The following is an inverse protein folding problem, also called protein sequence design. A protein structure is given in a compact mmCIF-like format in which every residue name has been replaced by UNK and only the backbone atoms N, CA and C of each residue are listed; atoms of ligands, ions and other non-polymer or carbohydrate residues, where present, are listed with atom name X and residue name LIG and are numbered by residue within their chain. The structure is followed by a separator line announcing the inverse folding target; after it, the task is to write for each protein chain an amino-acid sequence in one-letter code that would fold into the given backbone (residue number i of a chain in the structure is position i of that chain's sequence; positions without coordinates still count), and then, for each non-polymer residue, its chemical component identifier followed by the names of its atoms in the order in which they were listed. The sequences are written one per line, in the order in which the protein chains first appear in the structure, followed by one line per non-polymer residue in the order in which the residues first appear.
data_IF_557787124053
#
_entry.id   IF_557787124053
#
_cell.length_a   1.000
_cell.length_b   1.000
_cell.length_c   1.000
_cell.angle_alpha   90.00
_cell.angle_beta   90.00
_cell.angle_gamma   90.00
#
_symmetry.space_group_name_H-M   'P 1'
#
loop_
_entity.id
_entity.type
_entity.pdbx_description
1 polymer ?
#
# COMPACT_ATOMS: atom_id res chain seq x y z
N UNK A 1 -6.74 26.02 6.46
CA UNK A 1 -7.07 25.17 5.95
C UNK A 1 -6.30 23.67 5.97
N UNK A 2 -6.70 22.79 5.62
CA UNK A 2 -6.09 21.35 6.18
C UNK A 2 -5.21 21.09 4.79
N UNK A 3 -3.98 20.41 4.73
CA UNK A 3 -3.68 19.86 3.62
C UNK A 3 -5.01 18.75 2.91
N UNK A 4 -4.90 19.03 1.51
CA UNK A 4 -6.05 17.87 0.88
C UNK A 4 -5.08 16.66 0.87
N UNK A 5 -5.94 15.05 1.37
CA UNK A 5 -5.35 14.13 1.30
C UNK A 5 -4.55 13.63 0.28
N UNK A 6 -4.09 12.59 0.24
CA UNK A 6 -3.17 12.25 -0.48
C UNK A 6 -4.06 10.51 -0.78
N UNK A 7 -3.52 10.12 -1.59
CA UNK A 7 -4.01 9.26 -2.65
C UNK A 7 -2.62 8.08 -2.78
N UNK A 8 -2.68 7.01 -2.23
CA UNK A 8 -1.98 5.74 -1.93
C UNK A 8 -2.48 4.59 -2.72
N UNK A 9 -1.73 3.92 -4.14
CA UNK A 9 -2.09 2.27 -4.30
C UNK A 9 -0.91 1.58 -3.34
N UNK A 10 -1.95 0.79 -2.79
CA UNK A 10 -1.43 -0.80 -1.88
C UNK A 10 -2.06 -1.47 -2.74
N UNK A 11 -1.39 -2.79 -3.40
CA UNK A 11 -1.63 -3.73 -3.79
C UNK A 11 -2.05 -4.96 -2.91
N UNK A 12 -3.05 -5.57 -3.22
CA UNK A 12 -3.74 -6.74 -2.18
C UNK A 12 -3.34 -8.15 -3.49
N UNK A 13 -1.77 -8.46 -3.95
CA UNK A 13 -1.52 -9.56 -4.29
C UNK A 13 -2.42 -10.18 -5.44
N UNK A 14 -2.23 -9.31 -6.30
CA UNK A 14 -2.95 -9.71 -7.39
C UNK A 14 -4.40 -9.50 -7.61
N UNK A 15 -5.05 -9.02 -6.51
CA UNK A 15 -6.82 -9.23 -5.72
C UNK A 15 -6.91 -10.04 -4.98
N UNK A 16 -5.93 -10.90 -4.97
CA UNK A 16 -5.68 -12.11 -3.71
C UNK A 16 -6.31 -12.14 -2.23
N UNK A 17 -6.02 -10.65 -2.01
CA UNK A 17 -6.20 -10.06 -0.59
C UNK A 17 -7.27 -8.68 -0.72
N UNK A 18 -7.96 -8.86 -1.97
CA UNK A 18 -8.70 -7.57 -1.98
C UNK A 18 -10.14 -7.40 -1.33
N UNK A 19 -10.92 -8.77 -0.53
CA UNK A 19 -12.01 -8.81 0.52
C UNK A 19 -11.35 -9.25 1.29
N UNK A 20 -10.15 -9.72 1.82
CA UNK A 20 -9.48 -9.47 2.96
C UNK A 20 -9.12 -8.32 3.94
N UNK A 21 -8.76 -7.24 3.18
CA UNK A 21 -8.06 -6.30 3.40
C UNK A 21 -9.53 -5.63 3.94
N UNK A 22 -10.35 -5.60 3.13
CA UNK A 22 -11.85 -5.00 3.44
C UNK A 22 -12.82 -5.38 5.24
N UNK A 23 -12.12 -7.28 4.87
CA UNK A 23 -12.69 -7.87 6.00
C UNK A 23 -12.36 -7.32 7.72
N UNK A 24 -11.20 -7.28 7.34
CA UNK A 24 -10.01 -6.66 8.37
C UNK A 24 -9.96 -5.29 8.82
N UNK A 25 -10.53 -4.47 7.70
CA UNK A 25 -10.13 -3.17 7.76
C UNK A 25 -8.81 -2.66 7.95
N UNK A 26 -8.19 -2.93 6.99
CA UNK A 26 -6.56 -2.99 6.85
C UNK A 26 -6.10 -2.83 5.80
N UNK A 27 -4.90 -2.00 5.47
CA UNK A 27 -4.15 -2.45 4.08
C UNK A 27 -2.71 -2.61 4.41
N UNK A 28 -2.36 -3.54 4.08
CA UNK A 28 -0.72 -4.38 4.25
C UNK A 28 -0.29 -4.54 3.65
N UNK A 29 1.20 -4.37 3.75
CA UNK A 29 2.65 -4.86 2.97
C UNK A 29 2.85 -6.52 3.42
N UNK A 30 3.47 -6.86 2.03
CA UNK A 30 4.37 -8.27 2.50
C UNK A 30 5.53 -7.91 3.34
N UNK A 31 7.06 -8.67 2.91
CA UNK A 31 8.08 -8.16 3.36
C UNK A 31 8.28 -8.52 5.08
N UNK A 32 7.83 -9.90 5.26
CA UNK A 32 8.02 -10.31 6.36
C UNK A 32 9.46 -10.03 7.15
N UNK A 33 10.85 -10.11 6.84
CA UNK A 33 11.49 -9.90 6.87
C UNK A 33 12.18 -8.32 7.60
N UNK A 34 11.19 -7.29 7.04
CA UNK A 34 11.13 -6.08 7.40
C UNK A 34 10.33 -5.09 8.43
N UNK A 35 9.48 -6.00 9.07
CA UNK A 35 7.67 -5.71 8.92
C UNK A 35 8.06 -5.04 10.77
N UNK A 36 9.06 -5.80 11.59
CA UNK A 36 9.29 -5.60 12.63
C UNK A 36 10.01 -4.53 12.73
N UNK A 37 10.96 -4.36 12.05
CA UNK A 37 12.27 -3.51 11.81
C UNK A 37 11.21 -2.00 11.18
N UNK A 38 10.80 -2.08 10.50
CA UNK A 38 9.77 -0.24 9.83
C UNK A 38 8.52 -0.31 10.97
N UNK A 39 8.02 -1.06 11.62
CA UNK A 39 7.37 -0.64 12.56
C UNK A 39 7.86 -0.33 13.58
N UNK A 40 9.02 -0.78 13.72
CA UNK A 40 9.74 0.37 14.97
C UNK A 40 10.55 1.41 14.42
N UNK A 41 10.39 2.08 13.05
CA UNK A 41 10.92 3.03 13.00
C UNK A 41 12.10 3.00 12.11
N UNK A 42 12.42 1.68 12.00
CA UNK A 42 14.17 1.72 11.31
C UNK A 42 13.94 2.47 10.09
N UNK A 43 15.44 3.14 10.02
CA UNK A 43 15.41 3.99 8.52
C UNK A 43 15.66 3.43 7.24
N UNK A 44 15.45 3.71 5.99
CA UNK A 44 15.13 3.37 4.84
C UNK A 44 17.00 2.23 4.58
N UNK A 45 17.41 3.02 5.16
CA UNK A 45 19.48 2.20 4.52
C UNK A 45 19.63 0.92 5.76
N UNK A 46 18.83 0.93 7.06
CA UNK A 46 18.56 0.07 8.24
C UNK A 46 17.83 -0.88 7.28
N UNK A 47 16.77 -0.39 6.76
CA UNK A 47 16.03 -1.79 6.31
C UNK A 47 16.34 -2.56 4.65
N UNK A 48 17.38 -2.02 4.15
CA UNK A 48 18.00 -2.31 2.68
C UNK A 48 18.79 -3.38 3.61
N UNK A 49 19.47 -3.47 4.51
CA UNK A 49 21.11 -3.99 5.05
C UNK A 49 20.12 -5.14 5.87
N UNK A 50 18.91 -5.06 6.23
CA UNK A 50 18.16 -6.28 6.47
C UNK A 50 17.42 -6.89 5.80
N UNK A 51 17.18 -6.26 4.46
CA UNK A 51 16.80 -7.07 3.63
C UNK A 51 17.90 -7.83 3.25
N UNK A 52 18.94 -7.34 2.88
CA UNK A 52 20.60 -8.25 1.82
C UNK A 52 20.70 -9.26 3.17
N UNK A 53 20.72 -9.16 3.93
CA UNK A 53 21.15 -10.08 5.25
C UNK A 53 20.00 -11.10 5.31
N UNK A 54 19.06 -10.69 5.17
CA UNK A 54 18.04 -12.13 4.95
C UNK A 54 17.83 -12.81 3.36
N UNK A 55 18.66 -12.20 2.42
CA UNK A 55 18.18 -12.74 1.11
C UNK A 55 19.68 -12.42 0.56
N UNK A 56 20.76 -12.95 0.66
CA UNK A 56 22.05 -12.50 -0.05
C UNK A 56 22.01 -12.46 -1.31
N UNK A 57 21.11 -12.89 -2.02
CA UNK A 57 21.99 -13.08 -3.39
C UNK A 57 20.62 -11.45 -4.00
N UNK A 58 20.04 -10.99 -3.32
CA UNK A 58 18.99 -9.75 -3.47
C UNK A 58 19.99 -8.75 -4.78
N UNK A 59 19.02 -8.54 -5.73
CA UNK A 59 19.95 -6.69 -5.80
C UNK A 59 19.90 -6.01 -5.41
N UNK A 60 20.49 -5.07 -5.34
CA UNK A 60 20.31 -3.75 -4.46
C UNK A 60 19.44 -2.87 -4.71
N UNK A 61 18.65 -2.59 -6.03
CA UNK A 61 17.61 -2.08 -6.11
C UNK A 61 16.82 -2.83 -6.24
N UNK A 62 16.89 -4.28 -5.88
CA UNK A 62 15.34 -4.48 -5.27
C UNK A 62 15.15 -4.52 -3.87
N UNK A 63 16.62 -4.55 -3.03
CA UNK A 63 16.32 -4.62 -1.68
C UNK A 63 15.96 -3.08 -1.04
N UNK A 64 16.21 -1.90 -1.99
CA UNK A 64 16.13 -0.41 -1.80
C UNK A 64 14.66 0.05 -1.94
N UNK A 65 14.22 -0.93 -3.04
CA UNK A 65 12.63 -0.66 -3.65
C UNK A 65 12.06 -1.26 -2.51
N UNK A 66 12.00 -2.64 -2.06
CA UNK A 66 11.64 -2.86 -1.07
C UNK A 66 11.46 -2.38 0.30
N UNK A 67 12.85 -1.68 1.09
CA UNK A 67 12.94 -1.18 2.15
C UNK A 67 12.56 0.39 2.04
N UNK A 68 12.77 1.24 0.80
CA UNK A 68 11.44 2.34 0.79
C UNK A 68 10.24 2.26 0.53
N UNK A 69 9.47 1.10 -0.27
CA UNK A 69 7.86 0.67 0.34
C UNK A 69 7.66 0.59 1.58
N UNK A 70 8.23 -0.17 2.65
CA UNK A 70 7.89 -0.10 3.92
C UNK A 70 8.56 0.65 4.65
N UNK A 71 9.87 1.76 4.51
CA UNK A 71 9.54 2.78 4.90
C UNK A 71 8.43 3.80 4.97
N UNK A 72 7.93 4.04 3.49
CA UNK A 72 6.98 5.00 3.10
C UNK A 72 5.52 4.52 3.78
N UNK A 73 5.13 3.34 3.84
CA UNK A 73 4.14 2.73 4.43
C UNK A 73 4.01 3.07 6.09
N UNK A 74 5.16 3.18 6.82
CA UNK A 74 4.89 3.81 7.85
C UNK A 74 4.83 5.34 8.26
N UNK A 75 5.90 6.01 7.71
CA UNK A 75 6.10 6.89 7.70
C UNK A 75 5.68 8.29 7.12
N UNK A 76 5.19 7.86 5.54
CA UNK A 76 5.12 8.93 4.61
C UNK A 76 3.25 9.00 4.57
N UNK A 77 2.88 7.66 4.88
CA UNK A 77 1.06 7.89 4.75
C UNK A 77 1.12 8.36 5.95
N UNK A 78 0.33 9.39 5.81
CA UNK A 78 -0.51 10.20 7.17
C UNK A 78 -1.83 9.39 8.11
N UNK A 79 -2.16 9.37 8.61
CA UNK A 79 -3.88 9.42 9.24
C UNK A 79 -4.32 10.57 8.66
N UNK A 80 -5.59 9.65 8.00
CA UNK A 80 -6.17 10.17 7.11
C UNK A 80 -6.14 10.59 5.25
N UNK A 81 -4.79 9.92 4.93
CA UNK A 81 -4.72 9.94 3.82
C UNK A 81 -5.18 8.89 3.45
N UNK A 82 -5.77 8.54 1.88
CA UNK A 82 -6.48 7.75 1.20
C UNK A 82 -5.71 6.25 0.85
N UNK A 83 -6.06 5.47 0.73
CA UNK A 83 -5.60 4.15 -0.17
C UNK A 83 -6.82 3.72 -1.10
N UNK A 84 -5.96 2.93 -1.89
CA UNK A 84 -6.67 1.92 -2.67
C UNK A 84 -6.10 0.85 -3.32
N UNK A 85 -6.68 -0.20 -3.24
CA UNK A 85 -6.23 -1.59 -4.18
C UNK A 85 -7.43 -1.98 -4.93
N UNK A 86 -6.77 -2.66 -5.95
CA UNK A 86 -7.11 -3.03 -6.88
C UNK A 86 -7.75 -4.88 -6.94
N UNK A 87 -8.99 -4.99 -7.69
CA UNK A 87 -8.93 -6.42 -7.84
C UNK A 87 -9.41 -6.58 -9.14
N UNK A 88 -7.84 -7.10 -10.10
CA UNK A 88 -7.99 -7.49 -11.58
C UNK A 88 -9.48 -8.31 -12.17
N UNK A 89 -10.45 -9.25 -11.13
CA UNK A 89 -11.65 -9.86 -11.67
C UNK A 89 -12.62 -9.46 -11.52
N UNK A 90 -13.11 -8.38 -10.67
CA UNK A 90 -13.86 -7.71 -10.32
C UNK A 90 -13.73 -6.20 -11.30
N UNK A 91 -12.35 -5.94 -11.80
CA UNK A 91 -11.74 -4.83 -12.20
C UNK A 91 -12.48 -3.25 -11.98
N UNK A 92 -12.43 -3.88 -10.31
CA UNK A 92 -12.83 -2.51 -9.18
C UNK A 92 -11.55 -2.02 -8.33
N UNK A 93 -11.23 -0.81 -8.13
CA UNK A 93 -10.41 -0.11 -6.80
C UNK A 93 -11.54 -0.18 -5.70
N UNK A 94 -10.92 -0.58 -4.19
CA UNK A 94 -11.63 -0.27 -3.36
C UNK A 94 -11.00 0.86 -2.70
N UNK A 95 -11.42 1.65 -2.05
CA UNK A 95 -11.01 3.18 -1.80
C UNK A 95 -11.35 3.66 -0.21
N UNK A 96 -10.58 3.88 0.46
CA UNK A 96 -10.73 3.78 2.10
C UNK A 96 -9.80 5.00 2.79
N UNK A 97 -9.81 5.16 3.39
CA UNK A 97 -8.57 6.29 4.86
C UNK A 97 -8.35 5.56 5.65
N UNK A 98 -6.66 6.07 5.76
CA UNK A 98 -6.31 5.60 7.05
C UNK A 98 -6.48 6.01 8.16
N UNK A 99 -6.49 5.57 9.63
CA UNK A 99 -7.35 5.66 10.33
C UNK A 99 -6.37 5.48 11.88
N UNK A 100 -5.39 4.70 11.03
CA UNK A 100 -4.24 4.35 12.53
C UNK A 100 -2.76 4.27 12.18
N UNK A 101 -1.61 4.08 12.66
CA UNK A 101 -0.54 3.78 12.80
C UNK A 101 -0.08 2.38 11.72
N UNK A 102 1.22 1.64 11.99
CA UNK A 102 1.95 0.87 11.36
C UNK A 102 1.96 -0.17 12.44
N UNK A 103 1.17 -1.63 12.18
CA UNK A 103 1.31 -2.41 13.01
C UNK A 103 2.15 -4.06 12.54
N UNK A 104 3.15 -4.12 13.27
CA UNK A 104 3.66 -5.48 12.58
C UNK A 104 2.72 -6.77 12.96
N UNK A 105 2.35 -7.52 12.01
CA UNK A 105 1.13 -9.12 12.68
C UNK A 105 2.15 -10.01 11.97
N UNK A 106 2.74 -10.71 13.16
CA UNK A 106 3.60 -12.06 12.46
C UNK A 106 2.76 -13.43 12.38
N UNK A 107 1.32 -13.19 13.10
CA UNK A 107 0.06 -14.05 12.56
C UNK A 107 -0.46 -13.79 11.11
N UNK A 108 0.09 -13.14 10.78
CA UNK A 108 0.10 -13.46 9.05
C UNK A 108 0.90 -12.82 8.00
N UNK A 109 1.81 -13.15 8.81
CA UNK A 109 3.46 -13.77 7.88
C UNK A 109 2.98 -14.42 6.70
N UNK A 110 2.40 -15.36 6.37
CA UNK A 110 1.91 -16.60 5.95
C UNK A 110 1.17 -15.86 4.43
N UNK A 111 0.19 -14.69 5.00
CA UNK A 111 -0.56 -14.31 4.46
C UNK A 111 -0.53 -13.07 3.34
N UNK A 112 0.94 -12.89 3.42
CA UNK A 112 1.21 -11.39 3.11
C UNK A 112 0.89 -10.08 4.07
N UNK A 113 0.74 -10.41 4.75
CA UNK A 113 0.20 -9.25 5.52
C UNK A 113 1.06 -8.68 6.77
N UNK A 114 2.07 -8.50 6.24
CA UNK A 114 3.09 -8.78 7.53
C UNK A 114 2.69 -7.24 8.44
N UNK A 115 2.89 -6.22 7.65
CA UNK A 115 3.07 -4.89 8.23
C UNK A 115 1.19 -4.27 7.27
N UNK A 116 0.42 -4.14 8.41
CA UNK A 116 -0.56 -3.17 8.47
C UNK A 116 -0.97 -2.00 8.81
N UNK A 117 -2.03 -1.05 8.05
CA UNK A 117 -2.11 0.35 8.81
C UNK A 117 -3.84 -0.23 8.52
N UNK A 118 -4.53 0.47 9.92
CA UNK A 118 -6.21 0.31 9.78
C UNK A 118 -6.56 1.48 8.93
N UNK A 119 -8.09 0.54 7.86
CA UNK A 119 -8.26 1.55 7.05
C UNK A 119 -10.08 1.66 7.46
N UNK A 120 -10.67 2.40 7.13
CA UNK A 120 -11.90 2.66 6.68
C UNK A 120 -12.32 2.48 5.53
N UNK A 121 -12.67 1.48 4.78
CA UNK A 121 -13.06 1.16 3.63
C UNK A 121 -14.34 2.36 3.31
N UNK A 122 -14.30 3.15 2.57
CA UNK A 122 -15.12 3.86 1.89
C UNK A 122 -16.41 3.54 0.93
N UNK A 123 -15.97 3.04 -0.07
CA UNK A 123 -16.38 2.45 -1.46
C UNK A 123 -15.46 1.77 -2.55
N UNK A 124 -16.27 1.30 -3.73
CA UNK A 124 -16.31 0.89 -4.68
C UNK A 124 -15.85 1.82 -6.11
N UNK A 125 -14.81 2.00 -7.07
CA UNK A 125 -14.85 2.23 -8.43
C UNK A 125 -14.42 1.70 -9.33
N UNK A 126 -15.24 1.47 -10.66
CA UNK A 126 -15.36 0.75 -11.41
C UNK A 126 -13.97 1.48 -12.48
N UNK A 127 -13.06 0.53 -12.31
CA UNK A 127 -11.97 0.82 -13.21
C UNK A 127 -12.40 1.44 -15.15
N UNK A 128 -13.43 0.75 -15.36
CA UNK A 128 -14.16 1.01 -16.46
C UNK A 128 -14.25 2.54 -16.54
N UNK A 129 -14.98 3.17 -15.63
CA UNK A 129 -15.86 4.36 -15.25
C UNK A 129 -14.50 5.57 -15.10
N UNK A 130 -13.06 5.12 -15.12
CA UNK A 130 -11.87 5.91 -15.25
C UNK A 130 -11.07 6.53 -16.36
N UNK A 131 -10.73 7.43 -16.52
CA UNK A 131 -10.38 7.92 -17.77
C UNK A 131 -8.52 7.16 -18.39
N UNK A 132 -8.79 6.95 -19.59
CA UNK A 132 -7.16 6.11 -20.16
C UNK A 132 -6.19 6.82 -19.06
N UNK A 133 -6.13 7.85 -18.77
CA UNK A 133 -4.89 8.61 -18.26
C UNK A 133 -4.87 8.45 -16.67
N UNK A 134 -5.36 8.08 -16.20
CA UNK A 134 -5.92 7.46 -15.21
C UNK A 134 -5.39 6.18 -14.92
N UNK A 135 -6.37 4.82 -15.68
CA UNK A 135 -6.07 3.59 -15.50
C UNK A 135 -4.55 3.01 -15.74
N UNK A 136 -4.11 4.14 -16.56
CA UNK A 136 -2.33 3.75 -16.98
C UNK A 136 -1.13 3.80 -15.14
N UNK A 137 -1.63 5.66 -15.04
CA UNK A 137 -1.44 5.96 -13.87
C UNK A 137 -1.11 4.92 -12.89
N UNK A 138 -2.67 4.19 -12.58
CA UNK A 138 -2.81 2.59 -11.73
C UNK A 138 -2.13 1.79 -12.15
N UNK A 139 -1.65 1.72 -13.39
CA UNK A 139 -0.77 0.56 -13.65
C UNK A 139 0.56 0.21 -12.91
N UNK A 140 1.13 1.06 -12.49
CA UNK A 140 2.67 0.83 -12.21
C UNK A 140 2.81 -0.47 -11.17
N UNK A 141 4.15 -0.97 -11.61
CA UNK A 141 4.14 -2.43 -10.66
C UNK A 141 4.73 -2.42 -9.72
N UNK A 142 4.94 -1.30 -8.94
CA UNK A 142 5.11 -0.86 -7.42
C UNK A 142 3.85 -1.25 -6.59
N UNK A 143 4.12 -2.21 -5.52
CA UNK A 143 3.01 -2.33 -4.28
C UNK A 143 2.72 -1.45 -3.44
N UNK A 144 3.64 -0.63 -3.39
CA UNK A 144 3.00 0.81 -2.81
C UNK A 144 3.46 1.94 -3.80
N UNK A 145 2.61 2.70 -4.06
CA UNK A 145 3.18 3.83 -4.65
C UNK A 145 1.65 5.08 -4.36
N UNK A 146 2.64 6.49 -4.70
CA UNK A 146 1.80 7.70 -4.95
C UNK A 146 0.58 7.97 -6.19
N UNK A 147 0.01 8.30 -5.75
CA UNK A 147 -1.55 8.64 -7.22
C UNK A 147 -1.41 9.80 -7.35
N UNK A 148 -0.85 10.58 -8.35
CA UNK A 148 -0.88 12.02 -8.77
C UNK A 148 -2.30 12.59 -8.34
N UNK A 149 -2.24 14.33 -8.00
CA UNK A 149 -3.59 14.65 -7.97
C UNK A 149 -4.63 14.60 -8.85
N UNK A 150 -4.46 14.93 -9.73
CA UNK A 150 -5.20 14.94 -11.15
C UNK A 150 -6.06 13.34 -11.04
N UNK A 151 -5.59 12.24 -10.62
CA UNK A 151 -5.81 10.82 -10.68
C UNK A 151 -6.84 10.72 -9.42
N UNK A 152 -6.36 11.08 -8.06
CA UNK A 152 -6.77 11.16 -7.39
C UNK A 152 -8.28 11.73 -7.21
N UNK A 153 -8.37 12.99 -7.89
CA UNK A 153 -9.51 14.08 -7.81
C UNK A 153 -10.76 12.84 -8.65
N UNK A 154 -10.23 12.29 -10.09
CA UNK A 154 -10.62 11.54 -10.52
C UNK A 154 -11.54 10.72 -9.80
N UNK A 155 -10.33 9.68 -9.36
CA UNK A 155 -11.07 8.57 -7.88
C UNK A 155 -12.13 9.36 -6.93
N UNK A 156 -11.49 10.26 -6.38
CA UNK A 156 -12.66 10.62 -5.03
C UNK A 156 -14.04 11.25 -5.58
N UNK A 157 -14.06 11.30 -6.77
CA UNK A 157 -15.95 12.03 -7.28
C UNK A 157 -16.49 11.15 -7.37
N UNK A 158 -15.80 9.65 -8.13
CA UNK A 158 -16.56 8.05 -8.19
C UNK A 158 -17.00 7.54 -7.38
N UNK A 159 -16.32 7.77 -6.02
CA UNK A 159 -16.81 7.18 -4.71
C UNK A 159 -17.87 7.27 -3.75
#
# INVERSE_FOLDING_TARGET
MGKQAKLYMVRSTQGALYDVFFERGVAALAWPMLAEAAAKGFGREELTDIYRSAVPDVKLRTAQSGAAQMWRFVNELADGDAVLTYSPTLRRYRVGRITGGAVHCPQWDDEKMSLVRPVEWLGEVCRDDLSTATQRALGSVATLFAVSEACAAEIFERV
#
